data_IF_002304264254
#
_entry.id   IF_002304264254
#
_cell.length_a   1.000
_cell.length_b   1.000
_cell.length_c   1.000
_cell.angle_alpha   90.00
_cell.angle_beta   90.00
_cell.angle_gamma   90.00
#
_symmetry.space_group_name_H-M   'P 1'
#
loop_
_entity.id
_entity.type
_entity.pdbx_description
1 polymer ?
#
# COMPACT_ATOMS: atom_id res chain seq x y z
N UNK A 1 17.96 22.58 -21.03
CA UNK A 1 18.27 21.80 -19.49
C UNK A 1 17.03 20.98 -19.68
N UNK A 2 17.01 19.60 -19.86
CA UNK A 2 15.98 18.44 -19.30
C UNK A 2 15.55 18.91 -18.12
N UNK A 3 14.67 19.83 -17.42
CA UNK A 3 14.45 19.55 -16.14
C UNK A 3 13.27 18.21 -16.02
N UNK A 4 13.77 16.80 -16.04
CA UNK A 4 13.28 15.69 -15.65
C UNK A 4 12.14 15.90 -14.62
N UNK A 5 10.99 16.75 -14.71
CA UNK A 5 9.87 17.05 -13.59
C UNK A 5 9.61 15.38 -13.47
N UNK A 6 9.86 15.08 -12.64
CA UNK A 6 8.70 13.78 -11.82
C UNK A 6 7.64 14.32 -12.18
N UNK A 7 7.04 14.09 -12.57
CA UNK A 7 5.02 15.14 -12.20
C UNK A 7 4.47 13.26 -11.41
N UNK A 8 4.54 13.85 -10.29
CA UNK A 8 3.07 12.89 -9.33
C UNK A 8 2.17 13.22 -9.94
N UNK A 9 1.42 12.58 -10.81
CA UNK A 9 -0.06 12.93 -11.03
C UNK A 9 -0.42 12.74 -9.33
N UNK A 10 -1.24 13.57 -9.02
CA UNK A 10 -1.24 13.53 -7.69
C UNK A 10 -2.92 12.94 -7.61
N UNK A 11 -3.57 12.65 -8.23
CA UNK A 11 -4.66 11.52 -8.57
C UNK A 11 -4.65 10.34 -9.03
N UNK A 12 -3.22 10.08 -9.67
CA UNK A 12 -3.41 8.77 -10.34
C UNK A 12 -3.46 7.85 -9.14
N UNK A 13 -4.50 7.05 -9.20
CA UNK A 13 -4.80 5.70 -8.70
C UNK A 13 -3.69 4.85 -8.93
N UNK A 14 -2.88 4.06 -8.11
CA UNK A 14 -1.82 3.26 -7.90
C UNK A 14 -2.11 1.86 -9.00
N UNK A 15 -1.66 1.55 -9.98
CA UNK A 15 -1.86 -0.06 -10.48
C UNK A 15 -1.77 -1.00 -9.87
N UNK A 16 -1.94 -2.02 -9.92
CA UNK A 16 -2.06 -3.38 -9.49
C UNK A 16 -0.90 -3.84 -8.92
N UNK A 17 -0.07 -3.43 -10.16
CA UNK A 17 1.70 -3.86 -10.29
C UNK A 17 2.10 -2.94 -9.33
N UNK A 18 2.09 -1.62 -8.85
CA UNK A 18 2.62 -0.49 -8.01
C UNK A 18 2.20 -1.12 -6.72
N UNK A 19 0.93 -1.41 -6.38
CA UNK A 19 -0.08 -2.35 -5.08
C UNK A 19 0.95 -3.28 -4.36
N UNK A 20 0.92 -4.06 -5.64
CA UNK A 20 1.86 -5.31 -4.86
C UNK A 20 3.54 -4.88 -4.76
N UNK A 21 3.88 -4.04 -5.54
CA UNK A 21 5.71 -3.75 -5.07
C UNK A 21 5.44 -2.98 -3.87
N UNK A 22 4.42 -1.94 -3.48
CA UNK A 22 4.15 -1.76 -2.42
C UNK A 22 4.11 -2.58 -1.56
N UNK A 23 2.94 -3.53 -0.90
CA UNK A 23 2.91 -4.23 0.03
C UNK A 23 4.27 -4.89 0.02
N UNK A 24 5.60 -5.48 -1.12
CA UNK A 24 6.40 -5.97 -0.69
C UNK A 24 7.41 -5.21 -0.09
N UNK A 25 7.58 -4.10 0.13
CA UNK A 25 8.10 -3.04 0.67
C UNK A 25 7.79 -3.50 1.93
N UNK A 26 6.35 -3.40 2.35
CA UNK A 26 6.13 -3.16 3.31
C UNK A 26 5.96 -4.28 4.42
N UNK A 27 6.07 -5.54 3.75
CA UNK A 27 6.07 -7.14 4.06
C UNK A 27 7.76 -7.14 4.68
N UNK A 28 8.61 -6.45 3.72
CA UNK A 28 10.08 -6.64 4.17
C UNK A 28 10.74 -5.99 5.05
N UNK A 29 9.69 -4.56 5.49
CA UNK A 29 10.24 -3.88 6.38
C UNK A 29 9.66 -4.37 7.59
N UNK A 30 8.27 -4.53 8.21
CA UNK A 30 7.42 -4.05 9.22
C UNK A 30 6.66 -5.81 9.26
N UNK A 31 7.36 -6.81 8.15
CA UNK A 31 6.36 -8.19 8.45
C UNK A 31 5.06 -8.24 8.75
N UNK A 32 4.88 -8.74 9.82
CA UNK A 32 3.04 -8.88 10.22
C UNK A 32 2.29 -7.57 10.25
N UNK A 33 3.52 -6.61 10.42
CA UNK A 33 2.16 -5.65 10.55
C UNK A 33 1.96 -4.56 9.40
N UNK A 34 2.66 -5.20 8.39
CA UNK A 34 2.84 -4.34 7.10
C UNK A 34 1.29 -3.81 6.58
N UNK A 35 0.26 -4.82 7.12
CA UNK A 35 -1.29 -4.29 6.88
C UNK A 35 -1.48 -2.94 7.46
N UNK A 36 -1.14 -3.30 8.89
CA UNK A 36 -1.39 -2.11 10.12
C UNK A 36 -0.62 -0.82 9.74
N UNK A 37 0.35 -0.99 8.98
CA UNK A 37 1.08 0.34 8.84
C UNK A 37 0.46 0.85 7.31
N UNK A 38 -0.22 0.21 6.45
CA UNK A 38 -0.83 0.60 5.21
C UNK A 38 -2.43 1.34 5.79
N UNK A 39 -3.16 0.50 6.61
CA UNK A 39 -4.01 1.37 7.22
C UNK A 39 -3.79 2.71 8.36
N UNK A 40 -2.79 2.93 8.50
CA UNK A 40 -2.35 3.97 9.19
C UNK A 40 -1.87 5.27 8.17
N UNK A 41 -1.13 4.89 7.01
CA UNK A 41 -1.31 5.37 5.92
C UNK A 41 -2.79 5.89 5.48
N UNK A 42 -3.76 5.56 5.45
CA UNK A 42 -5.08 5.59 4.97
C UNK A 42 -5.65 6.40 5.65
N UNK A 43 -5.66 5.88 7.00
CA UNK A 43 -6.22 6.91 8.25
C UNK A 43 -5.68 8.57 7.94
N UNK A 44 -4.29 8.32 7.76
CA UNK A 44 -3.29 9.87 8.34
C UNK A 44 -4.18 10.49 6.69
N UNK A 45 -3.72 10.29 5.69
CA UNK A 45 -4.55 10.74 4.26
C UNK A 45 -6.05 11.32 4.66
N UNK A 46 -6.63 10.05 5.07
CA UNK A 46 -8.15 10.36 5.37
C UNK A 46 -8.28 12.04 6.59
N UNK A 47 -7.46 11.74 7.60
CA UNK A 47 -7.71 12.52 8.65
C UNK A 47 -6.96 14.31 7.87
N UNK A 48 -6.42 13.97 6.90
CA UNK A 48 -5.70 15.23 6.03
C UNK A 48 -6.93 15.81 4.86
N UNK A 49 -7.79 14.97 4.68
CA UNK A 49 -8.98 15.18 3.75
C UNK A 49 -8.18 15.19 2.13
N UNK A 50 -7.27 14.03 2.04
CA UNK A 50 -6.57 13.61 0.89
C UNK A 50 -7.37 11.75 0.56
N UNK A 51 -8.30 11.99 -0.05
CA UNK A 51 -9.68 11.04 -0.13
C UNK A 51 -8.51 10.25 -1.07
N UNK A 52 -7.78 10.31 -2.50
CA UNK A 52 -6.81 9.47 -3.25
C UNK A 52 -6.37 8.96 -2.53
N UNK A 53 -5.60 9.74 -1.91
CA UNK A 53 -3.83 8.57 -1.02
C UNK A 53 -5.07 8.02 -0.12
N UNK A 54 -5.94 8.31 0.44
CA UNK A 54 -6.25 7.53 1.56
C UNK A 54 -6.76 5.92 1.02
N UNK A 55 -7.70 6.09 -0.25
CA UNK A 55 -8.13 5.17 -0.77
C UNK A 55 -7.19 4.14 -1.41
N UNK A 56 -6.19 4.80 -1.99
CA UNK A 56 -4.75 4.18 -2.36
C UNK A 56 -4.02 3.26 -1.23
N UNK A 57 -3.95 3.90 -0.32
CA UNK A 57 -3.35 3.36 1.22
C UNK A 57 -4.24 1.93 1.41
N UNK A 58 -5.79 2.15 1.56
CA UNK A 58 -6.44 1.10 1.89
C UNK A 58 -6.59 -0.45 0.87
N UNK A 59 -6.55 0.45 -0.35
CA UNK A 59 -5.85 -1.17 -1.10
C UNK A 59 -5.22 -1.52 -1.06
N UNK A 60 -3.55 -1.15 -0.56
CA UNK A 60 -2.63 -1.85 -0.33
C UNK A 60 -2.56 -2.95 1.29
N UNK A 61 -3.55 -2.04 2.12
CA UNK A 61 -3.57 -2.83 3.35
C UNK A 61 -4.60 -3.65 2.69
N UNK A 62 -5.55 -3.92 2.11
CA UNK A 62 -6.31 -4.98 1.57
C UNK A 62 -5.20 -6.47 1.16
N UNK A 63 -4.69 -6.07 0.03
CA UNK A 63 -3.90 -6.71 -0.52
C UNK A 63 -2.29 -7.30 0.30
N UNK A 64 -1.92 -6.65 1.68
CA UNK A 64 -1.49 -7.03 2.64
C UNK A 64 -2.23 -8.14 3.61
N UNK A 65 -3.25 -8.02 3.73
CA UNK A 65 -4.40 -8.93 4.87
C UNK A 65 -4.19 -10.70 3.51
N UNK A 66 -4.66 -9.82 2.20
CA UNK A 66 -5.20 -11.21 1.43
C UNK A 66 -3.17 -12.05 1.22
N UNK A 67 -2.39 -11.65 1.24
CA UNK A 67 -1.09 -12.23 1.41
C UNK A 67 -1.03 -12.84 2.66
N UNK A 68 -1.01 -11.84 3.55
CA UNK A 68 -1.00 -12.82 5.12
C UNK A 68 -1.52 -13.77 5.32
N UNK A 69 -2.67 -13.84 5.03
CA UNK A 69 -4.01 -14.96 4.75
C UNK A 69 -3.66 -16.01 3.94
N UNK A 70 -2.84 -15.66 2.27
CA UNK A 70 -2.45 -17.44 1.86
C UNK A 70 -1.43 -17.52 2.13
N UNK A 71 -0.25 -17.24 2.75
CA UNK A 71 0.58 -17.91 3.63
C UNK A 71 0.35 -18.19 4.83
N UNK A 72 -0.75 -17.94 5.41
CA UNK A 72 -0.94 -18.89 7.15
C UNK A 72 -1.76 -20.14 6.26
N UNK A 73 -2.25 -20.28 4.83
CA UNK A 73 -3.37 -21.09 4.39
C UNK A 73 -1.85 -22.31 3.78
N UNK A 74 -0.69 -21.88 3.46
CA UNK A 74 0.33 -22.31 2.69
C UNK A 74 0.86 -23.18 3.81
N UNK A 75 1.02 -22.93 5.12
CA UNK A 75 1.52 -23.40 6.11
C UNK A 75 1.06 -24.30 6.63
N UNK A 76 0.48 -25.56 6.38
CA UNK A 76 -0.22 -26.91 7.45
C UNK A 76 0.95 -26.96 8.10
N UNK A 77 0.44 -26.92 9.56
CA UNK A 77 1.18 -26.91 11.07
C UNK A 77 2.35 -28.86 10.41
#
# INVERSE_FOLDING_TARGET
MMASGWHFQEEATPTPAEVEAMVAVLESRHGVLAADVADFFSTFHSLKGDAGRSWAWAGVAEMARRKAEARQMEQPY
#
